data_IF_735304562779
#
_entry.id   IF_735304562779
#
_cell.length_a   1.000
_cell.length_b   1.000
_cell.length_c   1.000
_cell.angle_alpha   90.00
_cell.angle_beta   90.00
_cell.angle_gamma   90.00
#
_symmetry.space_group_name_H-M   'P 1'
#
loop_
_entity.id
_entity.type
_entity.pdbx_description
1 polymer ?
#
# COMPACT_ATOMS: atom_id res chain seq x y z
N UNK A 1 30.20 -12.70 14.63
CA UNK A 1 30.65 -11.57 14.81
C UNK A 1 29.60 -10.41 14.30
N UNK A 2 29.19 -9.95 15.47
CA UNK A 2 27.63 -8.93 15.77
C UNK A 2 27.46 -8.16 14.92
N UNK A 3 26.87 -8.09 13.59
CA UNK A 3 26.15 -7.05 12.97
C UNK A 3 25.54 -6.41 13.56
N UNK A 4 25.14 -5.88 15.13
CA UNK A 4 24.52 -5.23 15.72
C UNK A 4 24.79 -3.86 15.46
N UNK A 5 24.56 -3.35 13.94
CA UNK A 5 24.09 -2.24 13.58
C UNK A 5 22.45 -1.74 13.83
N UNK A 6 21.97 -1.11 14.73
CA UNK A 6 20.97 0.00 15.23
C UNK A 6 19.96 -0.23 14.20
N UNK A 7 18.93 -0.68 13.97
CA UNK A 7 17.69 -0.87 13.18
C UNK A 7 17.29 0.51 13.02
N UNK A 8 17.20 1.32 11.64
CA UNK A 8 17.11 2.55 11.85
C UNK A 8 15.76 3.00 11.58
N UNK A 9 15.05 1.58 10.67
CA UNK A 9 13.27 1.48 10.59
C UNK A 9 13.03 -0.13 9.84
N UNK A 10 11.59 0.30 10.23
CA UNK A 10 11.16 -1.11 9.79
C UNK A 10 10.39 -0.20 8.06
N UNK A 11 10.29 -1.27 7.45
CA UNK A 11 9.61 -1.45 6.28
C UNK A 11 8.49 -2.47 6.44
N UNK A 12 7.43 -2.02 6.12
CA UNK A 12 5.81 -2.65 6.11
C UNK A 12 5.67 -3.06 4.39
N UNK A 13 5.56 -4.24 4.19
CA UNK A 13 4.80 -4.61 3.37
C UNK A 13 3.81 -5.54 2.91
N UNK A 14 2.34 -5.36 1.94
CA UNK A 14 1.23 -5.90 1.78
C UNK A 14 1.45 -6.68 0.92
N UNK A 15 1.03 -8.09 0.51
CA UNK A 15 0.12 -8.59 -0.31
C UNK A 15 -1.11 -8.99 0.00
N UNK A 16 -1.69 -8.62 -1.11
CA UNK A 16 -3.29 -9.00 -0.91
C UNK A 16 -3.42 -10.70 -1.60
N UNK A 17 -4.36 -10.84 -1.04
CA UNK A 17 -4.39 -12.59 -1.26
C UNK A 17 -4.93 -13.07 -2.79
N UNK A 18 -5.65 -11.83 -3.22
CA UNK A 18 -5.58 -11.96 -4.72
C UNK A 18 -4.64 -11.82 -5.57
N UNK A 19 -3.87 -11.50 -5.00
CA UNK A 19 -2.18 -10.58 -5.99
C UNK A 19 -0.95 -11.41 -5.42
N UNK A 20 -0.26 -12.24 -5.76
CA UNK A 20 0.80 -12.82 -5.51
C UNK A 20 2.18 -12.10 -5.34
N UNK A 21 2.13 -10.65 -4.89
CA UNK A 21 2.67 -9.70 -5.05
C UNK A 21 2.82 -8.84 -4.09
N UNK A 22 4.27 -8.63 -3.06
CA UNK A 22 4.58 -8.19 -2.00
C UNK A 22 4.76 -6.50 -2.82
N UNK A 23 4.01 -5.63 -2.19
CA UNK A 23 4.40 -3.99 -2.09
C UNK A 23 3.81 -3.53 -1.23
N UNK A 24 5.10 -2.46 -0.93
CA UNK A 24 5.42 -1.41 0.12
C UNK A 24 4.24 -0.96 0.39
N UNK A 25 3.96 -0.78 1.92
CA UNK A 25 2.92 -0.33 1.82
C UNK A 25 3.33 0.94 3.32
N UNK A 26 4.44 0.97 3.75
CA UNK A 26 4.35 2.06 4.43
C UNK A 26 6.37 1.89 4.96
N UNK A 27 6.75 2.57 5.81
CA UNK A 27 7.81 2.39 7.11
C UNK A 27 7.91 3.44 7.91
N UNK A 28 8.38 2.99 9.33
CA UNK A 28 8.65 3.79 10.15
C UNK A 28 9.68 3.48 10.87
N UNK A 29 10.03 4.31 11.69
CA UNK A 29 11.24 3.98 13.32
C UNK A 29 10.64 3.45 14.12
N UNK A 30 9.68 3.43 14.07
CA UNK A 30 8.65 3.03 15.62
C UNK A 30 8.07 1.49 15.52
N UNK A 31 8.08 0.50 16.64
CA UNK A 31 7.25 -0.58 16.34
C UNK A 31 5.89 -0.74 16.19
N UNK A 32 5.26 0.86 15.38
CA UNK A 32 3.55 0.83 14.65
C UNK A 32 3.99 1.42 13.93
N UNK A 33 2.62 1.40 13.22
CA UNK A 33 2.53 2.11 11.87
C UNK A 33 1.11 2.06 11.48
N UNK A 34 0.33 2.88 10.97
CA UNK A 34 -1.48 2.67 10.33
C UNK A 34 -1.28 2.43 9.01
N UNK A 35 -1.14 1.37 8.13
CA UNK A 35 -1.63 1.25 6.47
C UNK A 35 -2.66 1.73 6.00
N UNK A 36 -2.67 3.07 5.22
CA UNK A 36 -3.58 3.66 4.73
C UNK A 36 -4.04 2.63 3.32
N UNK A 37 -5.09 3.17 2.58
CA UNK A 37 -4.67 3.07 1.11
C UNK A 37 -5.30 1.50 0.53
N UNK A 38 -6.15 0.63 1.63
CA UNK A 38 -5.99 -1.02 1.65
C UNK A 38 -7.74 -1.24 0.94
N UNK A 39 -7.69 -1.89 0.27
CA UNK A 39 -9.23 -2.10 -0.85
C UNK A 39 -9.87 -2.87 0.57
N UNK A 40 -11.27 -2.28 0.66
CA UNK A 40 -12.27 -3.27 1.69
C UNK A 40 -12.49 -4.62 1.44
N UNK A 41 -12.84 -5.55 1.83
CA UNK A 41 -13.51 -6.85 1.60
C UNK A 41 -12.23 -7.49 1.13
N UNK A 42 -11.32 -6.99 1.08
CA UNK A 42 -9.44 -7.61 0.71
C UNK A 42 -8.89 -8.67 1.53
N UNK A 43 -8.50 -9.68 1.47
CA UNK A 43 -7.33 -10.12 2.22
C UNK A 43 -6.55 -9.70 2.34
N UNK A 44 -5.30 -9.44 3.24
CA UNK A 44 -4.35 -9.14 3.34
C UNK A 44 -3.25 -9.84 3.98
N UNK A 45 -1.77 -10.33 3.57
CA UNK A 45 -0.77 -10.47 4.45
C UNK A 45 0.36 -9.13 4.37
N UNK A 46 0.76 -9.30 6.20
CA UNK A 46 1.80 -8.23 5.77
C UNK A 46 3.24 -8.61 6.47
N UNK A 47 4.35 -8.12 6.17
CA UNK A 47 5.58 -8.83 6.30
C UNK A 47 6.03 -7.32 6.95
N UNK A 48 7.35 -7.54 7.53
CA UNK A 48 8.05 -6.47 8.18
C UNK A 48 9.44 -7.09 7.90
N UNK A 49 10.27 -5.59 7.64
CA UNK A 49 11.16 -5.58 7.07
C UNK A 49 12.36 -4.95 7.65
N UNK A 50 13.62 -5.40 8.22
CA UNK A 50 14.08 -4.24 9.43
C UNK A 50 15.29 -3.34 8.52
N UNK A 51 15.40 -1.96 8.32
CA UNK A 51 16.36 -1.53 7.59
C UNK A 51 17.49 -1.43 9.10
N UNK A 52 18.62 -1.51 8.49
CA UNK A 52 19.73 -0.81 9.06
C UNK A 52 21.11 -0.35 7.87
N UNK A 53 22.11 0.38 8.41
CA UNK A 53 23.12 1.11 7.75
C UNK A 53 23.80 0.22 6.79
N UNK A 54 23.95 -1.12 7.00
CA UNK A 54 24.34 -1.99 5.92
C UNK A 54 23.16 -2.60 5.01
N UNK A 55 21.76 -1.70 4.96
CA UNK A 55 21.10 -2.51 4.12
C UNK A 55 19.80 -3.11 4.78
N UNK A 56 18.60 -3.72 4.49
CA UNK A 56 17.94 -4.48 4.71
C UNK A 56 17.91 -6.07 5.39
N UNK A 57 17.28 -6.16 5.90
CA UNK A 57 17.36 -8.22 6.71
C UNK A 57 16.25 -8.79 5.67
N UNK A 58 16.09 -9.64 6.05
CA UNK A 58 15.21 -10.92 5.58
C UNK A 58 13.66 -10.63 5.75
N UNK A 59 12.99 -10.54 5.14
CA UNK A 59 11.81 -10.01 5.66
C UNK A 59 10.63 -11.10 6.91
N UNK A 60 10.48 -10.81 7.69
CA UNK A 60 9.57 -11.33 8.71
C UNK A 60 8.75 -12.67 8.31
N UNK A 61 8.47 -13.71 8.87
CA UNK A 61 7.14 -14.27 9.07
C UNK A 61 5.62 -13.25 8.25
N UNK A 62 5.35 -13.87 7.39
CA UNK A 62 4.14 -12.77 7.03
C UNK A 62 2.85 -13.10 8.43
N UNK A 63 2.18 -12.23 8.21
CA UNK A 63 1.09 -12.30 9.61
C UNK A 63 0.23 -13.04 8.54
N UNK A 64 -0.73 -14.09 9.42
CA UNK A 64 -2.31 -14.86 9.44
C UNK A 64 -2.79 -13.33 8.12
N UNK A 65 -3.49 -14.04 7.15
CA UNK A 65 -4.62 -12.85 6.32
C UNK A 65 -5.74 -12.43 7.13
N UNK A 66 -5.41 -10.94 7.13
CA UNK A 66 -6.29 -10.64 7.81
C UNK A 66 -7.43 -9.59 6.72
N UNK A 67 -8.62 -10.03 6.94
CA UNK A 67 -9.56 -9.33 6.26
C UNK A 67 -10.25 -7.90 6.48
N UNK A 68 -9.57 -7.28 5.29
CA UNK A 68 -10.08 -5.69 6.06
C UNK A 68 -11.89 -5.41 6.08
N UNK A 69 -12.11 -4.37 6.91
CA UNK A 69 -13.53 -4.07 6.92
C UNK A 69 -13.78 -3.55 5.99
N UNK A 70 -15.05 -3.40 5.69
CA UNK A 70 -15.42 -2.30 4.58
C UNK A 70 -15.03 -1.21 4.39
N UNK A 71 -14.20 -0.68 3.63
CA UNK A 71 -13.99 0.84 3.06
C UNK A 71 -15.14 1.57 2.89
N UNK A 72 -15.78 2.22 4.20
CA UNK A 72 -16.82 3.46 3.98
C UNK A 72 -16.08 4.83 3.18
N UNK A 73 -14.94 4.66 2.94
CA UNK A 73 -14.76 5.99 2.03
C UNK A 73 -14.64 5.85 0.38
N UNK A 74 -15.14 4.58 0.14
CA UNK A 74 -14.96 4.74 -1.58
C UNK A 74 -16.57 4.74 -2.27
N UNK A 75 -17.20 5.48 -1.47
CA UNK A 75 -18.69 5.91 -1.85
C UNK A 75 -18.56 7.24 -1.88
N UNK A 76 -17.70 7.97 -2.53
CA UNK A 76 -17.68 9.60 -2.77
C UNK A 76 -17.42 9.83 -3.96
N UNK A 77 -16.44 9.18 -4.71
CA UNK A 77 -16.06 9.14 -6.55
C UNK A 77 -16.42 8.55 -7.29
N UNK A 78 -17.26 8.04 -7.79
CA UNK A 78 -17.90 7.55 -9.05
C UNK A 78 -19.32 7.30 -8.99
N UNK A 79 -20.15 8.63 -8.49
CA UNK A 79 -21.74 8.03 -8.43
C UNK A 79 -22.45 9.69 -8.35
N UNK A 80 -20.97 11.16 -8.16
CA UNK A 80 -22.26 12.12 -8.22
C UNK A 80 -22.63 12.38 -9.71
N UNK A 81 -23.97 12.53 -9.67
CA UNK A 81 -24.90 12.06 -11.34
C UNK A 81 -24.26 12.78 -12.26
N UNK A 82 -23.91 11.54 -13.20
CA UNK A 82 -23.49 11.71 -14.64
C UNK A 82 -25.40 12.28 -14.89
N UNK A 83 -25.22 13.50 -14.77
CA UNK A 83 -26.68 13.65 -15.48
C UNK A 83 -26.20 13.49 -17.35
N UNK A 84 -27.42 12.93 -17.66
CA UNK A 84 -27.01 11.73 -19.74
C UNK A 84 -27.09 13.34 -20.36
N UNK A 85 -26.76 14.38 -20.32
CA UNK A 85 -27.18 15.56 -20.73
C UNK A 85 -25.39 16.08 -21.07
N UNK A 86 -24.58 16.13 -20.58
CA UNK A 86 -23.23 16.56 -21.08
C UNK A 86 -22.39 16.37 -22.12
N UNK A 87 -22.57 16.50 -23.60
CA UNK A 87 -21.20 15.95 -24.57
C UNK A 87 -20.10 16.08 -23.97
N UNK A 88 -19.25 15.28 -23.90
CA UNK A 88 -17.85 15.19 -23.73
C UNK A 88 -17.19 15.47 -24.80
N UNK A 89 -16.62 16.64 -24.91
CA UNK A 89 -15.80 17.20 -25.47
C UNK A 89 -14.25 16.58 -25.42
N UNK A 90 -14.00 15.30 -26.31
CA UNK A 90 -12.99 14.86 -26.37
C UNK A 90 -11.48 16.14 -26.45
N UNK A 91 -10.75 16.08 -25.51
CA UNK A 91 -9.91 17.32 -25.65
C UNK A 91 -8.17 15.97 -25.84
N UNK A 92 -7.56 16.08 -26.80
CA UNK A 92 -6.17 15.68 -27.02
C UNK A 92 -5.80 15.72 -26.20
N UNK A 93 -4.83 14.53 -25.17
CA UNK A 93 -3.63 14.61 -24.64
C UNK A 93 -2.18 15.50 -25.30
N UNK A 94 -1.86 16.76 -24.88
CA UNK A 94 -0.77 17.23 -25.23
C UNK A 94 0.64 16.36 -24.64
N UNK A 95 1.30 15.45 -25.54
CA UNK A 95 2.44 15.01 -24.93
C UNK A 95 3.94 16.03 -24.14
N UNK A 96 4.07 16.42 -22.94
CA UNK A 96 5.08 17.34 -23.09
C UNK A 96 6.69 16.35 -23.08
N UNK A 97 7.45 17.13 -24.15
CA UNK A 97 8.83 16.16 -24.00
C UNK A 97 9.74 17.90 -23.41
N UNK A 98 10.45 17.57 -22.39
CA UNK A 98 12.13 18.20 -22.60
C UNK A 98 12.63 17.17 -21.84
#
# INVERSE_FOLDING_TARGET
NGGGSDIIGYIVEKCPTTADRWIRAGQTTDCNITIINIFGKTKYQFRVIAENQFGQSPPSVPTEPLTTKEDKSVIRNYDEEVDEAREITKVEAQFYKV
#
